data_IF_907273975810
#
_entry.id   IF_907273975810
#
_cell.length_a   1.000
_cell.length_b   1.000
_cell.length_c   1.000
_cell.angle_alpha   90.00
_cell.angle_beta   90.00
_cell.angle_gamma   90.00
#
_symmetry.space_group_name_H-M   'P 1'
#
loop_
_entity.id
_entity.type
_entity.pdbx_description
1 polymer ?
#
# COMPACT_ATOMS: atom_id res chain seq x y z
N UNK A 1 10.21 -19.02 -5.47
CA UNK A 1 9.98 -18.62 -4.35
C UNK A 1 9.44 -20.38 -3.71
N UNK A 2 9.50 -20.85 -2.94
CA UNK A 2 8.25 -21.83 -2.08
C UNK A 2 7.18 -21.27 -1.17
N UNK A 3 6.54 -20.56 -1.75
CA UNK A 3 5.31 -20.52 -0.84
C UNK A 3 4.10 -20.53 -1.20
N UNK A 4 2.92 -21.24 -0.30
CA UNK A 4 1.90 -21.71 -0.95
C UNK A 4 0.89 -21.31 -0.28
N UNK A 5 -0.09 -20.33 -1.09
CA UNK A 5 -1.59 -19.64 -0.28
C UNK A 5 -2.28 -20.47 0.24
N UNK A 6 -3.02 -20.66 1.22
CA UNK A 6 -3.78 -21.31 1.83
C UNK A 6 -5.36 -20.86 1.34
N UNK A 7 -6.00 -21.74 1.59
CA UNK A 7 -7.70 -21.44 0.81
C UNK A 7 -8.53 -20.23 1.68
N UNK A 8 -7.86 -19.99 3.04
CA UNK A 8 -8.33 -19.80 4.05
C UNK A 8 -7.79 -17.58 3.13
N UNK A 9 -6.42 -17.62 3.01
CA UNK A 9 -5.46 -16.95 2.68
C UNK A 9 -6.22 -15.85 1.60
N UNK A 10 -6.65 -16.95 0.43
CA UNK A 10 -7.37 -16.96 -0.69
C UNK A 10 -8.82 -16.32 -0.47
N UNK A 11 -9.78 -17.07 0.47
CA UNK A 11 -11.29 -16.26 0.95
C UNK A 11 -10.66 -15.14 1.55
N UNK A 12 -10.29 -14.66 2.47
CA UNK A 12 -9.71 -13.56 3.26
C UNK A 12 -9.04 -12.49 2.58
N UNK A 13 -8.34 -12.13 1.99
CA UNK A 13 -7.98 -11.46 0.37
C UNK A 13 -9.10 -11.23 -0.33
N UNK A 14 -10.09 -12.53 -0.94
CA UNK A 14 -11.13 -11.49 -1.43
C UNK A 14 -12.86 -11.00 -1.00
N UNK A 15 -12.51 -11.85 0.60
CA UNK A 15 -13.49 -11.22 1.38
C UNK A 15 -13.14 -9.77 1.47
N UNK A 16 -12.53 -9.31 2.17
CA UNK A 16 -11.66 -8.18 3.08
C UNK A 16 -10.84 -7.37 2.41
N UNK A 17 -10.37 -7.94 1.47
CA UNK A 17 -9.56 -7.07 0.39
C UNK A 17 -8.49 -6.62 1.18
N UNK A 18 -7.35 -7.40 1.88
CA UNK A 18 -6.08 -7.36 2.61
C UNK A 18 -6.23 -8.72 2.94
N UNK A 19 -5.08 -9.38 3.47
CA UNK A 19 -4.74 -10.52 3.65
C UNK A 19 -2.85 -10.53 4.17
N UNK A 20 -2.31 -11.34 5.17
CA UNK A 20 -1.25 -11.00 5.39
C UNK A 20 -0.74 -12.57 4.54
N UNK A 21 0.97 -12.72 4.45
CA UNK A 21 1.55 -13.69 3.67
C UNK A 21 2.58 -13.77 4.80
N UNK A 22 2.40 -14.47 5.56
CA UNK A 22 3.71 -14.40 6.95
C UNK A 22 5.16 -15.63 6.28
N UNK A 23 6.48 -14.89 5.97
CA UNK A 23 7.82 -15.61 5.44
C UNK A 23 7.39 -15.51 3.93
N UNK A 24 6.59 -15.16 3.23
CA UNK A 24 6.80 -15.19 2.00
C UNK A 24 8.10 -14.83 1.10
N UNK A 25 8.93 -13.74 1.57
CA UNK A 25 9.85 -13.25 0.99
C UNK A 25 10.76 -13.65 1.92
N UNK A 26 12.10 -14.68 1.19
CA UNK A 26 13.29 -15.09 2.12
C UNK A 26 13.94 -13.88 2.16
N UNK A 27 15.01 -14.48 3.34
CA UNK A 27 16.14 -13.60 4.08
C UNK A 27 16.72 -12.30 2.68
N UNK A 28 17.32 -13.75 1.88
CA UNK A 28 17.92 -12.81 0.66
C UNK A 28 17.23 -12.60 -0.25
N UNK A 29 16.11 -12.74 -0.62
CA UNK A 29 15.05 -11.57 -1.69
C UNK A 29 15.24 -10.35 -0.66
N UNK A 30 14.92 -10.22 0.55
CA UNK A 30 14.61 -9.53 2.01
C UNK A 30 15.75 -8.16 1.49
N UNK A 31 17.05 -8.45 1.84
CA UNK A 31 17.83 -8.04 1.54
C UNK A 31 18.67 -7.24 0.25
N UNK A 32 18.19 -7.70 -0.88
CA UNK A 32 18.29 -7.15 -2.20
C UNK A 32 16.92 -6.17 -2.20
N UNK A 33 15.60 -6.23 -1.87
CA UNK A 33 14.95 -5.26 -1.73
C UNK A 33 15.38 -4.35 -0.69
N UNK A 34 15.63 -4.72 0.40
CA UNK A 34 16.15 -3.22 1.62
C UNK A 34 17.78 -2.71 1.18
N UNK A 35 18.46 -3.42 -0.51
CA UNK A 35 19.27 -2.43 -0.84
C UNK A 35 18.90 -1.77 -2.14
N UNK A 36 17.83 -2.21 -2.76
CA UNK A 36 16.60 -1.24 -3.16
C UNK A 36 16.02 -0.20 -3.14
N UNK A 37 15.97 -0.01 -2.02
CA UNK A 37 15.39 0.79 -0.89
C UNK A 37 16.53 1.90 -0.64
N UNK A 38 17.35 1.56 0.14
CA UNK A 38 18.47 2.22 0.24
C UNK A 38 18.81 3.37 -0.98
N UNK A 39 18.91 2.59 -1.99
CA UNK A 39 19.02 3.59 -3.58
C UNK A 39 18.22 4.20 -3.97
N UNK A 40 16.73 3.86 -3.48
CA UNK A 40 15.87 4.73 -3.77
C UNK A 40 15.66 6.19 -2.96
N UNK A 41 16.44 5.81 -1.58
CA UNK A 41 16.33 6.85 -0.98
C UNK A 41 17.52 7.96 -0.87
N UNK A 42 18.90 7.35 -1.94
CA UNK A 42 19.63 8.04 -2.17
C UNK A 42 19.76 8.62 -3.58
N UNK A 43 18.55 8.38 -4.05
CA UNK A 43 18.50 8.91 -5.75
C UNK A 43 16.64 9.09 -5.97
N UNK A 44 16.06 10.27 -4.67
CA UNK A 44 14.95 10.30 -5.23
C UNK A 44 14.41 10.61 -5.78
N UNK A 45 13.27 10.41 -6.59
CA UNK A 45 12.43 10.26 -8.34
C UNK A 45 11.60 12.10 -8.55
N UNK A 46 11.19 12.07 -9.52
CA UNK A 46 10.59 13.72 -9.64
C UNK A 46 9.56 13.88 -9.27
N UNK A 47 8.97 12.86 -8.28
CA UNK A 47 8.11 13.47 -7.66
C UNK A 47 7.65 12.83 -6.33
N UNK A 48 9.16 12.23 -5.97
CA UNK A 48 9.39 12.36 -4.21
C UNK A 48 8.86 13.75 -3.50
N UNK A 49 8.19 13.10 -2.14
CA UNK A 49 7.89 14.07 -1.68
C UNK A 49 8.45 13.60 0.18
N UNK A 50 8.34 14.96 0.53
CA UNK A 50 9.76 14.83 1.96
C UNK A 50 10.71 15.16 2.09
N UNK A 51 11.50 15.01 3.03
CA UNK A 51 13.00 15.57 3.57
C UNK A 51 13.15 14.47 4.92
N UNK A 52 14.28 13.81 4.67
CA UNK A 52 15.06 12.99 5.60
C UNK A 52 16.08 13.52 6.66
N UNK A 53 15.89 14.86 6.85
CA UNK A 53 17.18 15.50 7.32
C UNK A 53 16.35 15.75 8.75
N UNK A 54 15.65 15.24 8.92
CA UNK A 54 14.65 15.88 10.18
C UNK A 54 14.48 15.21 11.44
N UNK A 55 14.27 15.08 12.54
CA UNK A 55 13.80 14.07 13.54
C UNK A 55 12.85 13.11 13.24
N UNK A 56 11.93 13.99 13.06
CA UNK A 56 10.90 13.49 12.58
C UNK A 56 10.46 13.80 10.77
N UNK A 57 9.69 12.90 10.46
CA UNK A 57 9.73 13.08 8.50
C UNK A 57 9.03 11.95 8.02
N UNK A 58 7.89 12.10 6.92
CA UNK A 58 7.54 11.28 6.19
C UNK A 58 8.47 11.66 4.78
N UNK A 59 8.58 10.28 4.02
CA UNK A 59 9.27 10.13 2.93
C UNK A 59 8.33 9.47 2.07
N UNK A 60 7.73 10.48 1.18
CA UNK A 60 7.36 8.72 -0.27
C UNK A 60 7.69 9.33 -1.64
N UNK A 61 8.20 8.52 -2.42
CA UNK A 61 8.42 8.18 -3.47
C UNK A 61 7.86 7.26 -4.18
N UNK A 62 7.37 7.18 -6.03
CA UNK A 62 6.57 6.68 -6.69
C UNK A 62 7.34 6.66 -7.81
N UNK A 63 7.57 5.26 -8.24
CA UNK A 63 7.94 5.21 -9.93
C UNK A 63 9.25 6.08 -10.20
N UNK A 64 9.90 5.86 -9.90
CA UNK A 64 10.80 6.21 -9.98
C UNK A 64 11.45 5.78 -11.34
N UNK A 65 11.81 6.43 -12.64
CA UNK A 65 12.09 6.24 -14.03
C UNK A 65 13.52 5.54 -13.70
N UNK A 66 14.23 5.87 -13.01
CA UNK A 66 15.71 5.95 -12.84
C UNK A 66 15.99 4.21 -11.78
N UNK A 67 14.85 3.94 -11.19
CA UNK A 67 15.13 3.05 -10.44
C UNK A 67 14.34 2.02 -11.63
N UNK A 68 13.33 1.68 -12.19
CA UNK A 68 12.71 1.03 -13.06
C UNK A 68 13.17 -0.09 -13.61
N UNK A 69 14.36 0.13 -13.84
CA UNK A 69 15.25 -1.61 -14.62
C UNK A 69 15.79 -2.30 -13.49
N UNK A 70 15.41 -1.56 -12.32
CA UNK A 70 15.91 -2.64 -10.55
C UNK A 70 15.17 -3.01 -10.15
N UNK A 71 13.63 -2.55 -10.43
CA UNK A 71 12.59 -3.15 -9.76
C UNK A 71 12.18 -4.21 -10.48
N UNK A 72 11.96 -4.18 -11.99
CA UNK A 72 11.81 -5.20 -13.15
C UNK A 72 12.24 -6.16 -13.03
N UNK A 73 13.81 -6.38 -12.79
CA UNK A 73 14.60 -7.21 -12.53
C UNK A 73 13.65 -8.19 -10.83
N UNK A 74 13.96 -7.55 -9.97
CA UNK A 74 13.58 -7.97 -8.62
C UNK A 74 12.44 -8.74 -8.98
N UNK A 75 11.39 -8.22 -9.53
CA UNK A 75 10.15 -8.84 -9.53
C UNK A 75 10.01 -9.74 -11.01
N UNK A 76 10.81 -9.67 -11.54
CA UNK A 76 10.67 -10.66 -13.20
C UNK A 76 11.18 -12.18 -12.07
N UNK A 77 11.93 -11.84 -11.27
CA UNK A 77 12.40 -13.30 -10.61
C UNK A 77 12.12 -13.63 -8.96
N UNK A 78 11.28 -12.86 -8.46
CA UNK A 78 10.48 -12.80 -7.12
C UNK A 78 9.81 -14.24 -6.87
N UNK A 79 8.93 -14.24 -7.88
CA UNK A 79 7.97 -15.32 -7.35
C UNK A 79 6.43 -13.72 -7.33
N UNK A 80 6.67 -13.14 -7.64
CA UNK A 80 5.65 -12.14 -6.69
C UNK A 80 4.37 -12.33 -7.64
N UNK A 81 4.53 -12.16 -8.81
CA UNK A 81 3.71 -12.34 -10.46
C UNK A 81 2.69 -14.03 -9.71
N UNK A 82 3.52 -14.50 -9.46
CA UNK A 82 2.65 -16.19 -9.47
C UNK A 82 1.51 -15.52 -8.04
N UNK A 83 2.18 -15.23 -7.22
CA UNK A 83 1.21 -14.98 -5.81
C UNK A 83 0.23 -13.96 -6.21
N UNK A 84 0.19 -12.91 -6.67
CA UNK A 84 -0.79 -12.14 -7.06
C UNK A 84 -1.96 -12.90 -8.06
N UNK A 85 -0.81 -13.94 -8.61
CA UNK A 85 -2.29 -14.55 -10.20
C UNK A 85 -2.58 -15.50 -9.03
N UNK A 86 -2.57 -15.87 -8.20
CA UNK A 86 -2.88 -16.99 -7.52
C UNK A 86 -4.40 -16.26 -6.81
N UNK A 87 -4.08 -15.36 -6.27
CA UNK A 87 -4.57 -14.67 -5.15
C UNK A 87 -5.67 -14.19 -5.81
N UNK A 88 -5.62 -13.52 -7.42
CA UNK A 88 -6.62 -12.78 -8.01
C UNK A 88 -7.63 -13.44 -9.06
N UNK A 89 -6.93 -15.16 -9.09
CA UNK A 89 -7.53 -16.02 -9.88
C UNK A 89 -7.54 -15.07 -11.27
N UNK A 90 -6.59 -15.09 -11.58
CA UNK A 90 -6.33 -14.22 -12.97
C UNK A 90 -4.83 -15.15 -13.49
N UNK A 91 -4.58 -15.19 -15.20
CA UNK A 91 -4.08 -15.91 -15.98
C UNK A 91 -2.66 -14.95 -15.76
N UNK A 92 -2.71 -13.53 -15.94
CA UNK A 92 -1.86 -12.54 -15.92
C UNK A 92 -2.02 -11.37 -15.15
N UNK A 93 -0.59 -10.98 -14.93
CA UNK A 93 -0.31 -9.64 -13.41
C UNK A 93 0.33 -9.30 -14.54
N UNK A 94 0.78 -7.89 -14.46
CA UNK A 94 1.72 -7.05 -14.59
C UNK A 94 2.17 -6.11 -13.42
N UNK A 95 3.23 -6.03 -13.32
CA UNK A 95 3.61 -5.19 -12.56
C UNK A 95 3.60 -3.68 -13.04
N UNK A 96 3.56 -2.62 -12.13
CA UNK A 96 3.37 -1.44 -12.51
C UNK A 96 4.17 -0.32 -11.76
N UNK A 97 4.56 -0.15 -11.07
CA UNK A 97 5.64 0.28 -10.07
C UNK A 97 5.36 0.25 -8.47
N UNK A 98 6.87 0.75 -8.41
CA UNK A 98 7.05 0.66 -6.87
C UNK A 98 6.38 2.25 -6.11
N UNK A 99 6.63 1.73 -5.30
CA UNK A 99 6.08 3.00 -3.70
C UNK A 99 7.30 2.78 -2.49
N UNK A 100 8.07 3.71 -2.64
CA UNK A 100 8.92 3.62 -1.14
C UNK A 100 8.42 4.56 -0.17
N UNK A 101 7.84 4.03 0.91
CA UNK A 101 7.40 4.80 2.06
C UNK A 101 8.75 4.68 3.39
N UNK A 102 8.90 5.98 3.99
CA UNK A 102 10.17 5.86 5.12
C UNK A 102 9.28 6.77 5.82
N UNK A 103 8.87 6.24 6.83
CA UNK A 103 8.23 7.29 8.16
C UNK A 103 9.21 7.10 9.38
N UNK A 104 9.50 8.27 10.07
CA UNK A 104 10.47 8.65 11.48
C UNK A 104 9.65 9.15 12.28
N UNK A 105 9.50 9.05 13.55
CA UNK A 105 9.07 9.83 14.61
C UNK A 105 7.38 10.46 14.41
N UNK A 106 7.48 11.36 14.87
CA UNK A 106 6.04 11.84 14.86
C UNK A 106 5.91 12.18 13.51
N UNK A 107 5.78 11.37 12.13
CA UNK A 107 5.44 11.02 11.24
C UNK A 107 3.88 11.52 10.94
N UNK A 108 3.45 12.59 9.90
CA UNK A 108 1.90 12.21 9.44
C UNK A 108 1.07 11.02 9.24
N UNK A 109 0.09 10.68 9.87
CA UNK A 109 -0.22 9.09 9.03
C UNK A 109 -0.88 9.66 8.20
N UNK A 110 -0.85 8.36 7.33
CA UNK A 110 -1.66 8.05 5.92
C UNK A 110 -2.78 8.28 5.88
N UNK A 111 -3.58 9.63 5.57
CA UNK A 111 -4.69 9.72 5.44
C UNK A 111 -5.81 8.81 4.35
N UNK A 112 -6.51 8.29 4.99
CA UNK A 112 -7.51 7.65 4.06
C UNK A 112 -7.94 8.16 2.73
N UNK A 113 -7.88 7.32 1.73
CA UNK A 113 -7.80 7.00 0.37
C UNK A 113 -7.98 5.81 -0.33
N UNK A 114 -8.57 5.77 -1.62
CA UNK A 114 -8.94 4.69 -2.34
C UNK A 114 -8.31 5.06 -3.53
N UNK A 115 -7.01 3.43 -3.87
CA UNK A 115 -5.76 4.27 -5.09
C UNK A 115 -6.53 4.48 -6.39
N UNK A 116 -7.80 3.78 -6.00
CA UNK A 116 -8.31 3.81 -8.07
C UNK A 116 -8.83 5.06 -8.10
N UNK A 117 -9.24 6.23 -7.03
CA UNK A 117 -9.41 7.48 -7.13
C UNK A 117 -7.94 8.37 -7.26
N UNK A 118 -6.88 8.02 -7.57
CA UNK A 118 -5.80 8.71 -8.47
C UNK A 118 -5.42 7.91 -9.58
N UNK A 119 -5.66 6.77 -10.14
CA UNK A 119 -5.77 6.37 -11.30
C UNK A 119 -6.55 6.37 -12.96
N UNK A 120 -5.90 6.12 -13.88
CA UNK A 120 -6.88 6.18 -14.86
C UNK A 120 -7.21 5.24 -15.24
N UNK A 121 -7.64 3.92 -14.48
CA UNK A 121 -7.74 2.72 -14.67
C UNK A 121 -9.29 2.23 -13.83
N UNK A 122 -9.85 1.15 -14.06
CA UNK A 122 -10.75 0.06 -13.37
C UNK A 122 -10.71 -0.90 -13.52
N UNK A 123 -11.45 -1.55 -12.61
CA UNK A 123 -11.48 -3.06 -12.59
C UNK A 123 -11.05 -3.50 -10.67
N UNK A 124 -11.12 -4.99 -11.03
CA UNK A 124 -11.10 -5.90 -9.82
C UNK A 124 -9.78 -6.23 -9.45
N UNK A 125 -9.16 -6.26 -10.26
CA UNK A 125 -7.68 -7.27 -10.36
C UNK A 125 -6.60 -6.11 -10.45
N UNK A 126 -6.44 -5.08 -9.00
CA UNK A 126 -5.29 -4.65 -9.07
C UNK A 126 -5.12 -4.11 -7.78
N UNK A 127 -3.75 -4.85 -7.18
CA UNK A 127 -3.69 -4.85 -5.36
C UNK A 127 -2.36 -4.36 -5.90
N UNK A 128 -1.70 -4.22 -4.15
CA UNK A 128 -0.52 -3.55 -3.53
C UNK A 128 -0.17 -4.78 -2.93
N UNK A 129 1.51 -5.10 -2.93
CA UNK A 129 1.96 -6.06 -2.31
C UNK A 129 2.95 -4.59 -1.42
N UNK A 130 2.61 -4.91 0.46
CA UNK A 130 3.22 -3.96 1.11
C UNK A 130 4.19 -4.94 1.74
N UNK A 131 5.56 -4.29 1.98
CA UNK A 131 6.28 -5.10 2.13
C UNK A 131 7.59 -4.10 3.47
N UNK A 132 7.61 -4.93 4.19
CA UNK A 132 7.99 -4.61 5.08
C UNK A 132 9.44 -4.36 5.75
N UNK A 133 10.40 -3.68 6.23
CA UNK A 133 11.78 -3.42 5.96
C UNK A 133 12.22 -3.94 7.27
N UNK A 134 11.10 -3.45 8.26
CA UNK A 134 11.32 -3.61 9.86
C UNK A 134 9.77 -3.80 10.25
N UNK A 135 10.14 -4.59 11.63
CA UNK A 135 9.02 -4.74 12.13
C UNK A 135 8.16 -3.71 12.45
N UNK A 136 6.73 -3.56 12.75
CA UNK A 136 5.82 -3.20 12.41
C UNK A 136 4.66 -3.22 12.82
N UNK A 137 4.14 -2.88 14.39
CA UNK A 137 2.37 -2.71 14.33
C UNK A 137 1.25 -2.90 13.82
N UNK A 138 0.34 -3.52 14.05
CA UNK A 138 -0.85 -3.71 13.19
C UNK A 138 -1.84 -1.53 13.16
N UNK A 139 -0.95 -0.83 14.16
CA UNK A 139 -1.06 0.84 13.87
C UNK A 139 -0.03 0.93 13.39
N UNK A 140 1.09 0.35 13.30
CA UNK A 140 2.01 1.46 12.19
C UNK A 140 1.74 0.69 10.77
N UNK A 141 1.34 -0.44 10.41
CA UNK A 141 1.08 -1.49 8.87
C UNK A 141 0.02 -0.62 8.47
N UNK A 142 0.21 -0.78 7.25
CA UNK A 142 -1.26 -0.57 6.16
C UNK A 142 -2.18 -0.73 7.18
N UNK A 143 -3.36 -0.17 7.05
CA UNK A 143 -4.95 -0.12 7.31
C UNK A 143 -5.93 -0.38 6.71
N UNK A 144 -6.87 -0.64 6.40
CA UNK A 144 -7.96 -0.75 5.40
C UNK A 144 -9.48 -1.03 5.83
N UNK A 145 -10.51 -0.43 5.22
CA UNK A 145 -11.98 -0.49 5.86
C UNK A 145 -12.34 -2.26 5.55
N UNK A 146 -12.51 -3.03 5.70
CA UNK A 146 -12.98 -4.43 5.82
C UNK A 146 -13.95 -4.27 4.21
N UNK A 147 -13.66 -5.12 3.05
CA UNK A 147 -14.47 -5.30 2.02
C UNK A 147 -14.90 -3.99 1.43
N UNK A 148 -14.10 -2.84 2.22
CA UNK A 148 -14.35 -1.98 0.85
C UNK A 148 -14.26 -1.85 -0.34
N UNK A 149 -13.40 -2.46 -1.10
CA UNK A 149 -13.22 -2.91 -2.44
C UNK A 149 -14.43 -3.16 -2.99
N UNK A 150 -15.28 -3.37 -1.93
CA UNK A 150 -16.43 -3.95 -2.95
C UNK A 150 -17.58 -2.66 -2.93
N UNK A 151 -17.22 -2.54 -2.55
CA UNK A 151 -18.53 -0.88 -2.66
C UNK A 151 -18.25 0.27 -3.28
N UNK A 152 -18.79 1.31 -2.92
CA UNK A 152 -18.36 2.20 -4.05
C UNK A 152 -17.14 3.07 -4.15
N UNK A 153 -16.68 3.79 -5.56
CA UNK A 153 -15.70 4.73 -4.96
C UNK A 153 -15.97 6.37 -4.91
N UNK A 154 -15.13 6.66 -4.20
CA UNK A 154 -15.58 8.12 -3.77
C UNK A 154 -14.42 8.98 -4.15
N UNK A 155 -14.47 10.34 -3.95
CA UNK A 155 -13.75 11.22 -4.49
C UNK A 155 -12.65 11.46 -3.57
N UNK A 156 -11.26 11.58 -4.48
CA UNK A 156 -10.24 11.33 -3.80
C UNK A 156 -10.32 12.48 -2.80
N UNK A 157 -9.06 12.54 -2.06
CA UNK A 157 -8.53 13.47 -1.23
C UNK A 157 -7.54 14.47 -1.69
N UNK A 158 -7.19 15.56 -1.30
CA UNK A 158 -5.98 16.16 -1.52
C UNK A 158 -4.81 16.24 -0.69
N UNK A 159 -4.96 15.10 0.10
CA UNK A 159 -4.06 14.70 1.59
C UNK A 159 -3.35 16.11 2.16
N UNK A 160 -4.45 16.77 2.39
CA UNK A 160 -4.23 18.01 3.22
C UNK A 160 -4.39 17.84 4.66
N UNK A 161 -3.02 18.33 5.73
CA UNK A 161 -3.27 17.82 6.79
C UNK A 161 -4.10 18.84 7.76
N UNK A 162 -4.71 20.01 7.06
CA UNK A 162 -5.35 20.16 7.59
C UNK A 162 -7.09 19.80 7.71
N UNK A 163 -7.32 19.29 6.66
CA UNK A 163 -8.40 18.41 5.98
C UNK A 163 -8.62 17.96 5.19
N UNK A 164 -8.12 16.60 6.14
CA UNK A 164 -8.05 15.29 5.45
C UNK A 164 -8.79 14.68 4.70
N UNK A 165 -10.10 15.30 4.59
CA UNK A 165 -11.10 15.12 3.68
C UNK A 165 -11.80 15.98 2.24
N UNK A 166 -10.79 16.95 2.38
CA UNK A 166 -10.49 17.50 1.33
C UNK A 166 -10.90 17.15 -0.10
N UNK A 167 -11.94 17.10 -0.35
CA UNK A 167 -12.64 16.95 -1.93
C UNK A 167 -11.08 16.89 -2.95
N UNK A 168 -10.98 16.25 -3.63
CA UNK A 168 -9.88 16.33 -4.92
C UNK A 168 -10.51 17.29 -6.33
N UNK A 169 -11.57 16.86 -6.67
CA UNK A 169 -12.41 17.53 -7.80
C UNK A 169 -13.36 18.00 -7.22
N UNK A 170 -13.96 18.09 -6.14
CA UNK A 170 -15.00 18.51 -5.58
C UNK A 170 -16.90 18.00 -6.15
N UNK A 171 -17.00 19.23 -6.54
CA UNK A 171 -18.14 19.69 -7.83
C UNK A 171 -17.82 19.15 -8.88
N UNK A 172 -16.90 18.79 -9.81
CA UNK A 172 -16.20 18.23 -10.99
C UNK A 172 -16.29 16.58 -10.37
N UNK A 173 -16.00 15.91 -9.08
CA UNK A 173 -16.36 14.78 -9.22
C UNK A 173 -17.98 14.02 -9.84
N UNK A 174 -18.06 12.76 -10.16
CA UNK A 174 -19.17 11.86 -10.15
C UNK A 174 -18.88 11.15 -9.29
N UNK A 175 -18.53 11.21 -8.28
CA UNK A 175 -18.26 10.42 -7.10
C UNK A 175 -18.24 10.81 -5.78
N UNK A 176 -19.11 10.27 -4.48
CA UNK A 176 -19.31 11.28 -3.65
C UNK A 176 -18.18 11.61 -2.45
N UNK A 177 -17.92 12.39 -1.76
CA UNK A 177 -16.69 12.80 -0.93
C UNK A 177 -16.51 11.49 -0.11
N UNK A 178 -15.32 11.18 0.41
CA UNK A 178 -14.73 10.65 1.06
C UNK A 178 -15.16 10.68 2.59
N UNK A 179 -15.84 9.53 3.25
CA UNK A 179 -15.83 9.90 4.62
C UNK A 179 -15.05 9.89 5.55
N UNK A 180 -15.17 10.89 6.97
CA UNK A 180 -13.59 11.00 7.82
C UNK A 180 -14.05 9.96 8.16
N UNK A 181 -13.27 8.94 8.18
CA UNK A 181 -13.39 7.25 8.99
C UNK A 181 -12.87 7.76 10.42
N UNK A 182 -11.72 8.50 9.99
CA UNK A 182 -10.85 8.96 11.41
C UNK A 182 -11.44 9.53 12.13
N UNK A 183 -12.36 10.42 11.99
CA UNK A 183 -13.11 11.06 12.85
C UNK A 183 -14.79 10.04 13.68
N UNK A 184 -15.18 9.34 12.70
CA UNK A 184 -15.74 8.60 13.39
C UNK A 184 -15.79 7.01 13.91
N UNK A 185 -14.50 6.62 13.69
CA UNK A 185 -13.55 5.97 14.37
C UNK A 185 -12.99 6.54 15.78
N UNK A 186 -12.72 7.73 15.54
CA UNK A 186 -12.34 8.68 17.23
C UNK A 186 -14.29 8.60 17.91
N UNK A 187 -15.45 8.49 17.68
CA UNK A 187 -16.58 8.93 17.67
C UNK A 187 -16.73 7.41 18.66
N UNK A 188 -16.77 6.39 17.74
CA UNK A 188 -17.50 4.96 17.83
C UNK A 188 -16.29 4.35 16.83
N UNK A 189 -15.32 3.55 18.07
CA UNK A 189 -14.25 2.52 17.15
C UNK A 189 -15.07 1.70 16.62
N UNK A 190 -16.31 0.96 16.46
CA UNK A 190 -17.09 -0.08 15.71
C UNK A 190 -18.04 0.44 14.86
N UNK A 191 -17.58 1.86 13.89
CA UNK A 191 -18.48 2.27 13.24
C UNK A 191 -17.69 1.95 11.61
N UNK A 192 -16.37 1.91 11.37
CA UNK A 192 -15.66 1.17 10.56
C UNK A 192 -14.79 -0.33 11.17
N UNK A 193 -15.16 -1.00 10.25
CA UNK A 193 -14.50 -2.42 10.96
C UNK A 193 -12.86 -2.34 10.17
N UNK A 194 -12.24 -1.45 10.81
CA UNK A 194 -10.56 -1.28 10.36
C UNK A 194 -9.71 -2.55 10.43
N UNK A 195 -8.99 -2.97 9.27
CA UNK A 195 -8.23 -4.05 9.65
C UNK A 195 -6.65 -3.86 9.33
N UNK A 196 -6.09 -4.46 10.13
CA UNK A 196 -4.47 -4.39 9.72
C UNK A 196 -3.54 -5.35 10.35
N UNK A 197 -2.14 -5.33 10.66
CA UNK A 197 -1.88 -6.77 10.90
C UNK A 197 -0.48 -6.18 11.66
N UNK A 198 0.39 -6.73 12.64
CA UNK A 198 1.64 -7.23 13.11
C UNK A 198 2.62 -7.71 11.83
N UNK A 199 3.44 -6.98 11.80
CA UNK A 199 4.61 -7.59 10.81
C UNK A 199 5.44 -7.82 11.15
N UNK A 200 6.82 -8.93 10.60
CA UNK A 200 8.08 -9.12 10.47
C UNK A 200 9.09 -8.85 9.00
N UNK A 201 9.92 -8.47 8.69
CA UNK A 201 10.51 -8.79 7.90
C UNK A 201 10.49 -9.90 7.18
N UNK A 202 9.93 -9.86 5.80
CA UNK A 202 9.58 -11.49 4.91
C UNK A 202 8.19 -11.74 4.90
N UNK A 203 7.59 -10.96 6.07
CA UNK A 203 6.00 -11.02 6.12
C UNK A 203 5.66 -10.06 4.36
N UNK A 204 4.52 -10.09 4.14
CA UNK A 204 3.80 -9.24 3.14
C UNK A 204 2.40 -9.13 3.66
#
# INVERSE_FOLDING_TARGET
MNFTITKDQKQRFAQDGIVKLPGLISMELLAELDACFEWSIAHPGPIASGKTDREDFSFVDNGNPEAKSMYDEIVARSGFGEVIAELLDSQYVGYFAEEIFWKKGRSNPTFWHQDTAYQPWSGEHWCNMWIPLMPMSADQSVQIIKGSHKGIQYDGTTFNPKNPTQALWGGAAKFPPLPDITADVAENPESWAVLGFDLVPGDV
#
